data_IF_090158628993
#
_entry.id   IF_090158628993
#
_cell.length_a   1.000
_cell.length_b   1.000
_cell.length_c   1.000
_cell.angle_alpha   90.00
_cell.angle_beta   90.00
_cell.angle_gamma   90.00
#
_symmetry.space_group_name_H-M   'P 1'
#
loop_
_entity.id
_entity.type
_entity.pdbx_description
1 polymer ?
#
# COMPACT_ATOMS: atom_id res chain seq x y z
N UNK A 1 4.69 8.91 -5.10
CA UNK A 1 4.24 7.42 -5.75
C UNK A 1 3.16 7.52 -6.24
N UNK A 2 2.75 6.99 -7.03
CA UNK A 2 1.23 6.52 -7.02
C UNK A 2 0.74 5.03 -7.04
N UNK A 3 1.44 4.25 -7.56
CA UNK A 3 1.19 2.72 -7.57
C UNK A 3 2.26 1.62 -6.63
N UNK A 4 1.79 0.72 -5.82
CA UNK A 4 2.94 -0.24 -5.21
C UNK A 4 2.58 -1.60 -5.56
N UNK A 5 3.45 -2.47 -5.49
CA UNK A 5 3.22 -4.03 -5.74
C UNK A 5 4.16 -4.53 -5.18
N UNK A 6 3.84 -5.82 -4.20
CA UNK A 6 4.39 -6.49 -3.46
C UNK A 6 4.21 -7.99 -3.83
N UNK A 7 5.41 -8.35 -4.67
CA UNK A 7 5.92 -10.11 -5.55
C UNK A 7 6.64 -10.75 -4.70
N UNK A 8 6.41 -11.99 -4.18
CA UNK A 8 6.73 -13.11 -3.42
C UNK A 8 7.82 -13.59 -3.99
N UNK A 9 8.78 -14.48 -3.40
CA UNK A 9 9.62 -15.34 -4.60
C UNK A 9 9.43 -16.04 -5.28
N UNK A 10 8.01 -16.75 -5.23
CA UNK A 10 7.13 -17.64 -5.97
C UNK A 10 6.45 -17.26 -7.62
N UNK A 11 6.52 -15.63 -7.76
CA UNK A 11 6.43 -14.65 -8.30
C UNK A 11 4.74 -14.17 -8.16
N UNK A 12 4.30 -14.78 -6.58
CA UNK A 12 2.98 -14.43 -6.61
C UNK A 12 2.97 -13.30 -5.90
N UNK A 13 1.44 -12.13 -6.45
CA UNK A 13 1.23 -11.05 -6.02
C UNK A 13 0.75 -11.03 -4.39
N UNK A 14 1.26 -10.35 -3.26
CA UNK A 14 0.93 -10.53 -2.16
C UNK A 14 0.91 -8.78 -1.78
N UNK A 15 -0.35 -8.49 -0.65
CA UNK A 15 -0.05 -7.22 0.26
C UNK A 15 1.06 -6.86 0.75
N UNK A 16 1.48 -5.50 0.38
CA UNK A 16 2.60 -5.26 1.03
C UNK A 16 2.25 -5.24 2.78
N UNK A 17 3.44 -5.53 3.33
CA UNK A 17 3.48 -5.97 5.03
C UNK A 17 3.80 -4.53 5.69
N UNK A 18 3.08 -4.67 7.11
CA UNK A 18 3.15 -3.60 8.04
C UNK A 18 4.46 -2.76 7.82
N UNK A 19 5.36 -3.09 8.62
CA UNK A 19 6.59 -2.29 8.37
C UNK A 19 6.82 -1.45 6.94
N UNK A 20 6.49 -2.36 5.59
CA UNK A 20 6.59 -1.37 4.55
C UNK A 20 5.42 -0.35 4.48
N UNK A 21 4.04 -0.72 5.03
CA UNK A 21 2.99 0.45 4.53
C UNK A 21 3.41 1.36 6.00
N UNK A 22 4.21 1.26 6.83
CA UNK A 22 4.52 2.05 7.77
C UNK A 22 5.63 3.52 7.60
N UNK A 23 6.35 2.18 6.96
CA UNK A 23 7.65 3.20 6.42
C UNK A 23 7.01 4.07 4.94
N UNK A 24 6.08 3.70 4.62
CA UNK A 24 5.52 4.31 3.15
C UNK A 24 4.85 5.78 3.83
N UNK A 25 4.23 5.76 4.91
CA UNK A 25 3.14 6.67 5.29
C UNK A 25 4.39 7.92 5.91
N UNK A 26 5.80 7.47 6.18
CA UNK A 26 6.63 8.34 7.05
C UNK A 26 7.24 9.14 5.22
N UNK A 27 7.00 8.83 4.31
CA UNK A 27 7.71 9.15 2.96
C UNK A 27 6.86 11.08 2.98
N UNK A 28 6.12 11.33 2.89
CA UNK A 28 5.37 12.40 3.44
C UNK A 28 4.75 12.90 1.90
N UNK A 29 3.97 14.09 2.27
CA UNK A 29 2.69 13.86 0.43
C UNK A 29 1.40 13.18 0.42
N UNK A 30 1.50 12.75 -0.74
CA UNK A 30 0.00 12.44 -1.22
C UNK A 30 -0.08 11.05 -0.91
N UNK A 31 0.43 10.58 0.54
CA UNK A 31 1.13 8.70 0.15
C UNK A 31 -0.28 8.53 0.96
N UNK A 32 -1.28 8.77 1.39
CA UNK A 32 -2.89 8.13 1.82
C UNK A 32 -3.28 7.79 0.66
N UNK A 33 -3.02 8.31 -0.89
CA UNK A 33 -3.60 8.10 -2.14
C UNK A 33 -2.96 6.83 -3.01
N UNK A 34 -1.86 6.40 -2.23
CA UNK A 34 -0.82 5.62 -3.18
C UNK A 34 -1.86 4.18 -3.16
N UNK A 35 -1.55 3.27 -4.14
CA UNK A 35 -2.65 2.46 -4.39
C UNK A 35 -1.53 0.75 -4.57
N UNK A 36 -2.32 0.14 -3.69
CA UNK A 36 -1.52 -1.30 -3.10
C UNK A 36 -2.29 -2.40 -3.87
N UNK A 37 -1.35 -2.73 -5.11
CA UNK A 37 -1.84 -4.00 -5.53
C UNK A 37 -2.10 -5.36 -4.67
N UNK A 38 -3.40 -5.75 -4.69
CA UNK A 38 -3.70 -6.77 -3.89
C UNK A 38 -3.47 -8.39 -4.76
N UNK A 39 -3.52 -8.62 -5.82
CA UNK A 39 -3.34 -9.67 -6.62
C UNK A 39 -3.38 -9.51 -8.24
N UNK A 40 -3.27 -10.41 -8.70
CA UNK A 40 -2.89 -10.87 -10.16
C UNK A 40 -4.40 -10.36 -10.96
N UNK A 41 -5.45 -10.21 -10.40
CA UNK A 41 -7.04 -9.96 -11.15
C UNK A 41 -7.10 -8.24 -11.08
N UNK A 42 -5.88 -7.88 -10.62
CA UNK A 42 -6.08 -5.79 -10.71
C UNK A 42 -6.28 -5.11 -9.47
N UNK A 43 -7.37 -5.78 -8.68
CA UNK A 43 -7.39 -5.06 -7.64
C UNK A 43 -6.98 -4.34 -6.62
N UNK A 44 -6.82 -3.12 -6.36
CA UNK A 44 -6.40 -2.05 -5.50
C UNK A 44 -6.64 -1.81 -4.13
N UNK A 45 -6.24 -1.33 -3.72
CA UNK A 45 -6.48 -0.73 -2.56
C UNK A 45 -5.43 0.39 -1.89
N UNK A 46 -6.31 1.74 -1.29
CA UNK A 46 -5.38 2.89 -1.05
C UNK A 46 -4.69 2.57 0.23
N UNK A 47 -3.41 2.95 0.40
CA UNK A 47 -2.38 2.87 1.89
C UNK A 47 -3.37 3.48 3.01
N UNK A 48 -3.72 4.10 3.03
CA UNK A 48 -4.54 4.99 4.03
C UNK A 48 -5.67 3.94 4.67
N UNK A 49 -6.41 3.27 4.00
CA UNK A 49 -7.37 2.40 4.28
C UNK A 49 -6.76 0.69 4.95
N UNK A 50 -5.48 0.45 4.25
CA UNK A 50 -4.89 -0.48 5.21
C UNK A 50 -4.03 -0.48 6.53
N UNK A 51 -4.17 0.97 6.97
CA UNK A 51 -3.67 1.68 8.16
C UNK A 51 -4.81 2.56 8.80
N UNK A 52 -5.43 1.46 9.59
CA UNK A 52 -6.82 2.12 10.24
C UNK A 52 -6.18 3.09 11.22
N UNK A 53 -4.97 2.71 11.52
CA UNK A 53 -4.43 3.47 13.37
C UNK A 53 -4.08 5.14 12.77
N UNK A 54 -3.90 5.40 11.91
CA UNK A 54 -3.66 6.37 10.87
C UNK A 54 -4.94 7.97 10.86
N UNK A 55 -4.80 9.00 11.08
CA UNK A 55 -5.99 10.04 11.05
C UNK A 55 -6.11 9.80 9.06
N UNK A 56 -7.20 10.20 8.41
CA UNK A 56 -6.91 10.54 7.36
C UNK A 56 -7.36 11.65 7.07
N UNK A 57 -6.55 12.54 6.08
CA UNK A 57 -6.61 13.51 5.90
C UNK A 57 -7.67 14.34 4.75
N UNK A 58 -8.73 15.18 5.16
CA UNK A 58 -9.62 14.84 4.26
C UNK A 58 -9.50 15.99 3.24
#
# INVERSE_FOLDING_TARGET
IKKVVSVYKDGNIIPSCGICREFMMHLGGDVENIEILLDKEGRTIKLIDLMPEYPRHK
#
